data_IF_629576802786
#
_entry.id   IF_629576802786
#
_cell.length_a   1.000
_cell.length_b   1.000
_cell.length_c   1.000
_cell.angle_alpha   90.00
_cell.angle_beta   90.00
_cell.angle_gamma   90.00
#
_symmetry.space_group_name_H-M   'P 1'
#
loop_
_entity.id
_entity.type
_entity.pdbx_description
1 polymer ?
#
# COMPACT_ATOMS: atom_id res chain seq x y z
N UNK A 1 -28.12 6.05 -13.21
CA UNK A 1 -27.69 5.68 -11.69
C UNK A 1 -27.74 6.85 -11.27
N UNK A 2 -28.72 7.04 -9.73
CA UNK A 2 -28.05 7.70 -8.56
C UNK A 2 -27.50 7.59 -7.62
N UNK A 3 -26.15 8.71 -7.27
CA UNK A 3 -24.90 8.16 -6.11
C UNK A 3 -26.16 8.58 -4.74
N UNK A 4 -25.61 7.30 -4.15
CA UNK A 4 -25.88 7.42 -2.61
C UNK A 4 -24.83 7.71 -1.72
N UNK A 5 -23.62 7.40 -1.98
CA UNK A 5 -22.31 7.66 -1.21
C UNK A 5 -21.40 8.42 -2.31
N UNK A 6 -20.60 9.22 -1.54
CA UNK A 6 -19.47 9.70 -1.99
C UNK A 6 -18.02 9.84 -1.01
N UNK A 7 -17.19 8.72 -1.39
CA UNK A 7 -16.01 8.74 -0.73
C UNK A 7 -14.81 9.30 -1.11
N UNK A 8 -14.65 10.86 -1.23
CA UNK A 8 -13.34 11.44 -1.66
C UNK A 8 -12.07 11.13 -0.77
N UNK A 9 -11.28 10.07 -0.73
CA UNK A 9 -10.57 9.64 0.08
C UNK A 9 -9.26 9.19 -0.84
N UNK A 10 -9.03 10.64 -2.28
CA UNK A 10 -8.16 10.57 -2.79
C UNK A 10 -6.93 11.34 -1.85
N UNK A 11 -5.69 11.19 -1.91
CA UNK A 11 -5.01 12.03 -1.36
C UNK A 11 -2.96 11.68 -2.07
N UNK A 12 -2.73 12.84 -1.96
CA UNK A 12 -0.84 12.62 -2.43
C UNK A 12 -0.48 12.72 -1.22
N UNK A 13 0.58 12.65 -1.03
CA UNK A 13 2.24 12.69 -0.19
C UNK A 13 2.81 13.66 -0.31
N UNK A 14 2.28 14.49 1.33
CA UNK A 14 2.98 15.90 0.71
C UNK A 14 3.88 15.75 2.23
N UNK A 15 4.93 16.05 2.20
CA UNK A 15 6.03 15.99 2.99
C UNK A 15 7.58 16.68 2.74
N UNK A 16 8.41 17.47 3.99
CA UNK A 16 9.19 17.75 3.97
C UNK A 16 8.87 19.58 3.05
N UNK A 17 8.49 20.06 3.23
CA UNK A 17 8.29 21.71 2.84
C UNK A 17 7.74 22.49 3.57
N UNK A 18 8.39 23.52 3.90
CA UNK A 18 8.08 24.59 4.82
C UNK A 18 7.23 25.91 3.23
N UNK A 19 6.96 26.56 4.59
CA UNK A 19 6.27 27.51 3.58
C UNK A 19 6.67 28.38 2.49
N UNK A 20 8.42 28.13 2.67
CA UNK A 20 9.13 28.38 1.58
C UNK A 20 9.22 28.07 0.39
N UNK A 21 8.53 26.71 0.21
CA UNK A 21 8.90 25.75 -0.61
C UNK A 21 7.54 25.58 -1.75
N UNK A 22 6.63 26.37 -1.75
CA UNK A 22 5.65 25.83 -2.36
C UNK A 22 5.76 25.81 -3.95
N UNK A 23 5.73 24.87 -4.15
CA UNK A 23 6.09 24.44 -5.59
C UNK A 23 4.48 24.12 -6.10
N UNK A 24 4.54 23.89 -7.32
CA UNK A 24 3.13 23.81 -8.39
C UNK A 24 2.36 22.43 -8.22
N UNK A 25 3.33 21.42 -7.63
CA UNK A 25 3.05 20.00 -7.19
C UNK A 25 1.85 19.89 -5.68
N UNK A 26 2.60 21.14 -4.90
CA UNK A 26 1.79 21.21 -3.60
C UNK A 26 0.60 22.15 -3.86
N UNK A 27 0.35 23.22 -4.68
CA UNK A 27 -0.63 23.79 -5.51
C UNK A 27 -1.77 22.80 -6.57
N UNK A 28 -1.58 22.00 -7.23
CA UNK A 28 -1.98 20.95 -7.63
C UNK A 28 -2.03 19.76 -6.31
N UNK A 29 -1.58 19.47 -5.34
CA UNK A 29 -2.09 18.73 -4.19
C UNK A 29 -3.60 19.35 -3.45
N UNK A 30 -3.18 20.39 -3.35
CA UNK A 30 -4.20 21.54 -3.02
C UNK A 30 -5.90 21.73 -3.57
N UNK A 31 -5.26 22.16 -4.55
CA UNK A 31 -6.53 22.13 -5.98
C UNK A 31 -7.08 20.59 -6.09
N UNK A 32 -6.35 19.94 -6.40
CA UNK A 32 -6.81 18.31 -7.44
C UNK A 32 -7.55 17.77 -6.44
N UNK A 33 -6.92 17.61 -5.84
CA UNK A 33 -7.25 16.12 -4.58
C UNK A 33 -8.56 16.80 -3.37
N UNK A 34 -7.69 17.48 -2.27
CA UNK A 34 -8.37 18.03 -1.20
C UNK A 34 -9.71 19.11 -1.05
N UNK A 35 -9.63 19.92 -1.85
CA UNK A 35 -10.71 20.99 -1.40
C UNK A 35 -11.01 21.20 -2.87
N UNK A 36 -10.59 22.43 -4.24
CA UNK A 36 -11.29 22.72 -4.64
C UNK A 36 -12.10 21.74 -5.76
N UNK A 37 -11.47 21.03 -6.21
CA UNK A 37 -11.79 19.92 -7.21
C UNK A 37 -12.55 19.20 -6.06
N UNK A 38 -13.17 18.35 -5.29
CA UNK A 38 -14.24 18.61 -4.00
C UNK A 38 -15.23 19.01 -4.31
N UNK A 39 -14.86 20.40 -4.01
CA UNK A 39 -16.16 21.55 -4.49
C UNK A 39 -17.26 21.27 -5.45
N UNK A 40 -16.41 21.13 -7.11
CA UNK A 40 -16.74 21.09 -8.41
C UNK A 40 -17.65 19.74 -8.07
N UNK A 41 -16.61 18.46 -7.68
CA UNK A 41 -17.42 17.35 -7.66
C UNK A 41 -18.73 17.48 -7.09
N UNK A 42 -18.91 18.09 -5.87
CA UNK A 42 -20.37 18.16 -4.87
C UNK A 42 -21.37 18.96 -5.81
N UNK A 43 -20.72 20.21 -6.32
CA UNK A 43 -21.39 21.14 -7.30
C UNK A 43 -22.27 20.33 -8.48
N UNK A 44 -21.22 19.53 -8.90
CA UNK A 44 -21.62 18.62 -10.34
C UNK A 44 -22.49 18.18 -10.12
N UNK A 45 -22.75 17.18 -8.76
CA UNK A 45 -23.84 15.57 -8.25
C UNK A 45 -24.65 16.46 -7.94
N UNK A 46 -24.77 17.43 -7.17
CA UNK A 46 -26.05 18.51 -7.23
C UNK A 46 -26.65 19.34 -7.90
N UNK A 47 -25.93 19.91 -9.09
CA UNK A 47 -26.63 20.56 -10.59
C UNK A 47 -27.40 19.13 -10.99
N UNK A 48 -26.90 17.77 -11.47
CA UNK A 48 -27.02 16.34 -11.40
C UNK A 48 -28.47 16.32 -10.71
N UNK A 49 -28.57 16.08 -9.79
CA UNK A 49 -29.23 15.83 -8.60
C UNK A 49 -30.70 16.79 -9.09
N UNK A 50 -30.22 18.86 -8.64
CA UNK A 50 -31.56 19.24 -9.15
C UNK A 50 -31.84 19.02 -10.41
N UNK A 51 -31.35 18.67 -11.47
CA UNK A 51 -31.92 18.84 -13.09
C UNK A 51 -33.14 17.47 -12.82
N UNK A 52 -32.77 16.65 -12.17
CA UNK A 52 -33.48 15.09 -11.99
C UNK A 52 -34.83 15.43 -11.18
N UNK A 53 -34.78 16.46 -10.69
CA UNK A 53 -35.71 16.42 -9.24
C UNK A 53 -35.69 15.55 -8.05
N UNK A 54 -34.55 14.84 -8.22
CA UNK A 54 -34.46 14.24 -6.85
C UNK A 54 -34.07 15.06 -5.60
N UNK A 55 -35.15 15.15 -5.00
CA UNK A 55 -35.01 15.79 -3.71
C UNK A 55 -35.19 14.23 -2.28
N UNK A 56 -35.43 13.55 -2.34
CA UNK A 56 -35.94 12.97 -1.43
C UNK A 56 -34.86 11.53 -1.32
N UNK A 57 -33.55 11.76 -2.08
CA UNK A 57 -32.40 11.01 -2.14
C UNK A 57 -31.49 11.99 -2.16
N UNK A 58 -31.30 12.60 -1.01
CA UNK A 58 -29.56 13.19 -0.46
C UNK A 58 -28.08 12.14 -0.99
N UNK A 59 -27.42 12.39 -1.40
CA UNK A 59 -25.89 11.67 -1.15
C UNK A 59 -25.36 12.28 0.09
N UNK A 60 -24.99 11.05 0.50
CA UNK A 60 -23.65 11.52 1.81
C UNK A 60 -22.79 11.30 1.30
N UNK A 61 -22.02 12.48 1.84
CA UNK A 61 -20.25 12.77 1.67
C UNK A 61 -20.07 12.51 2.66
N UNK A 62 -18.88 11.56 2.81
CA UNK A 62 -18.42 11.21 3.79
C UNK A 62 -16.93 11.84 3.50
N UNK A 63 -16.51 12.86 4.68
CA UNK A 63 -15.37 13.74 4.85
C UNK A 63 -14.65 13.10 5.60
N UNK A 64 -13.14 12.66 5.62
CA UNK A 64 -11.83 12.58 6.09
C UNK A 64 -11.19 14.03 6.79
N UNK A 65 -11.63 13.96 7.65
CA UNK A 65 -11.02 14.78 8.82
C UNK A 65 -10.15 14.78 9.55
N UNK A 66 -9.41 15.75 10.00
CA UNK A 66 -7.54 15.05 10.37
C UNK A 66 -7.67 16.18 11.96
N UNK A 67 -7.25 15.59 13.14
CA UNK A 67 -7.12 16.09 14.50
C UNK A 67 -6.08 17.02 14.40
N UNK A 68 -5.40 16.73 13.33
CA UNK A 68 -3.56 17.70 13.26
C UNK A 68 -3.87 18.61 12.61
N UNK A 69 -3.76 20.31 12.81
CA UNK A 69 -3.81 21.40 11.88
C UNK A 69 -2.35 21.98 12.66
N UNK A 70 -1.84 21.63 11.74
CA UNK A 70 -0.34 21.84 11.38
C UNK A 70 0.47 21.97 12.95
N UNK A 71 0.31 20.59 13.45
CA UNK A 71 0.74 20.63 14.91
C UNK A 71 2.20 20.10 14.90
N UNK A 72 2.79 18.71 13.84
CA UNK A 72 3.60 18.43 13.21
C UNK A 72 5.06 19.30 12.70
N UNK A 73 4.16 20.06 11.69
CA UNK A 73 5.18 21.11 10.87
C UNK A 73 5.45 20.36 9.31
N UNK A 74 6.03 20.86 8.48
CA UNK A 74 6.35 20.45 7.55
C UNK A 74 5.16 19.69 6.51
N UNK A 75 4.15 20.26 6.96
CA UNK A 75 3.11 19.16 6.43
C UNK A 75 2.44 19.79 5.54
N UNK A 76 2.84 21.06 4.29
CA UNK A 76 2.92 21.83 3.69
C UNK A 76 1.44 22.55 3.56
N UNK A 77 0.21 22.14 2.45
CA UNK A 77 -1.18 22.77 2.72
C UNK A 77 -1.80 22.02 2.90
N UNK A 78 -1.81 20.71 3.62
CA UNK A 78 -2.16 19.88 4.09
C UNK A 78 -3.55 20.00 5.24
N UNK A 79 -2.70 20.95 6.05
CA UNK A 79 -3.37 21.00 7.23
C UNK A 79 -4.32 22.23 6.72
N UNK A 80 -4.48 23.32 5.99
CA UNK A 80 -4.86 24.24 5.16
C UNK A 80 -7.01 23.79 4.55
N UNK A 81 -6.22 22.30 4.22
CA UNK A 81 -7.04 21.54 3.29
C UNK A 81 -7.89 21.08 3.85
N UNK A 82 -7.54 20.56 5.35
CA UNK A 82 -8.33 19.74 6.30
C UNK A 82 -9.18 21.06 7.12
N UNK A 83 -8.78 21.93 7.52
CA UNK A 83 -9.32 22.67 8.33
C UNK A 83 -10.58 23.39 7.41
N UNK A 84 -10.21 23.52 6.12
CA UNK A 84 -11.20 24.40 5.07
C UNK A 84 -12.82 23.05 5.02
N UNK A 85 -12.18 21.77 5.15
CA UNK A 85 -13.32 20.83 4.58
C UNK A 85 -14.21 21.16 6.26
N UNK A 86 -14.33 21.67 7.32
CA UNK A 86 -14.87 21.47 8.22
C UNK A 86 -15.46 23.14 8.33
N UNK A 87 -15.40 23.96 7.39
CA UNK A 87 -16.52 25.46 7.02
C UNK A 87 -17.74 24.46 6.45
N UNK A 88 -17.47 23.32 5.55
CA UNK A 88 -18.76 23.13 4.27
C UNK A 88 -19.51 22.13 5.59
N UNK A 89 -19.49 22.58 6.63
CA UNK A 89 -20.84 22.05 8.00
C UNK A 89 -21.32 23.43 7.47
N UNK A 90 -20.79 24.47 7.88
CA UNK A 90 -21.12 26.04 8.39
C UNK A 90 -22.24 26.41 6.76
N UNK A 91 -21.46 25.94 5.34
CA UNK A 91 -21.82 25.85 4.16
C UNK A 91 -23.55 25.38 3.93
N UNK A 92 -23.12 23.98 4.29
CA UNK A 92 -24.51 22.85 4.29
C UNK A 92 -25.81 23.79 4.83
N UNK A 93 -25.70 24.19 6.13
CA UNK A 93 -26.51 25.08 6.56
C UNK A 93 -26.84 26.50 6.16
N UNK A 94 -26.29 27.25 5.26
CA UNK A 94 -26.27 28.53 4.98
C UNK A 94 -26.89 28.57 3.33
N UNK A 95 -26.22 27.64 2.74
CA UNK A 95 -26.89 27.67 1.26
C UNK A 95 -27.71 26.18 0.82
N UNK A 96 -28.03 26.42 -0.23
CA UNK A 96 -29.64 25.67 -0.71
C UNK A 96 -29.30 24.34 -1.05
N UNK A 97 -27.94 23.66 -0.72
CA UNK A 97 -27.77 22.28 -1.58
C UNK A 97 -27.85 21.22 -0.29
N UNK A 98 -28.09 21.28 1.16
CA UNK A 98 -28.58 20.48 1.86
C UNK A 98 -29.55 19.67 1.85
N UNK A 99 -30.30 19.74 0.58
CA UNK A 99 -31.31 18.64 0.42
C UNK A 99 -31.10 17.97 -0.52
N UNK A 100 -29.96 17.94 -0.89
CA UNK A 100 -28.85 17.44 -2.00
C UNK A 100 -28.03 15.97 -1.67
N UNK A 101 -27.68 16.55 -0.71
CA UNK A 101 -26.19 15.94 0.04
C UNK A 101 -26.48 16.48 1.80
N UNK A 102 -25.95 15.62 2.28
CA UNK A 102 -25.66 15.26 3.68
C UNK A 102 -24.14 14.77 4.17
N UNK A 103 -23.80 15.75 4.92
CA UNK A 103 -22.14 15.99 5.18
C UNK A 103 -22.00 14.93 6.15
N UNK A 104 -21.13 14.16 6.58
CA UNK A 104 -20.88 13.16 7.68
C UNK A 104 -19.02 13.72 7.86
N UNK A 105 -18.58 13.96 9.07
CA UNK A 105 -17.46 14.35 8.87
C UNK A 105 -16.36 12.99 10.02
N UNK A 106 -15.56 12.19 9.05
CA UNK A 106 -14.84 11.07 10.49
C UNK A 106 -13.39 12.05 10.42
N UNK A 107 -13.56 12.39 11.60
CA UNK A 107 -11.59 12.30 12.16
C UNK A 107 -11.05 11.30 12.06
N UNK A 108 -10.40 10.92 11.37
CA UNK A 108 -10.11 9.82 11.16
C UNK A 108 -8.46 10.23 12.28
N UNK A 109 -8.26 9.13 13.25
CA UNK A 109 -7.14 9.11 14.14
C UNK A 109 -5.55 8.48 13.60
N UNK A 110 -4.35 8.27 14.51
CA UNK A 110 -3.87 6.99 14.29
C UNK A 110 -3.96 6.11 13.15
N UNK A 111 -3.37 5.82 12.07
CA UNK A 111 -3.91 4.32 11.73
C UNK A 111 -2.40 4.02 10.98
N UNK A 112 -1.89 2.86 11.51
CA UNK A 112 -0.79 2.15 10.89
C UNK A 112 -1.39 1.44 9.80
N UNK A 113 -0.25 1.50 8.55
CA UNK A 113 -0.72 1.24 7.20
C UNK A 113 0.50 1.20 6.37
N UNK A 114 0.02 -0.06 5.33
CA UNK A 114 1.52 -0.24 4.66
C UNK A 114 1.98 0.64 3.53
N UNK A 115 2.42 1.60 4.03
CA UNK A 115 2.75 2.99 2.71
C UNK A 115 2.79 4.51 3.11
N UNK A 116 1.93 5.27 2.95
CA UNK A 116 2.20 6.21 3.04
C UNK A 116 2.59 7.00 4.80
N UNK A 117 2.39 6.18 5.63
CA UNK A 117 2.92 6.16 7.08
C UNK A 117 3.99 5.07 7.30
N UNK A 118 4.72 4.59 7.06
CA UNK A 118 4.95 3.33 7.12
C UNK A 118 6.88 3.79 8.20
N UNK A 119 7.02 5.10 7.42
CA UNK A 119 8.04 5.62 8.54
C UNK A 119 6.84 5.74 10.10
N UNK A 120 5.96 5.81 10.54
CA UNK A 120 5.56 6.00 11.27
C UNK A 120 4.92 5.27 12.35
N UNK A 121 4.78 3.69 11.68
CA UNK A 121 4.60 2.53 11.86
C UNK A 121 5.73 2.07 13.51
N UNK A 122 6.88 2.49 13.08
CA UNK A 122 7.96 2.40 14.19
C UNK A 122 7.90 2.33 15.54
N UNK A 123 7.20 3.86 15.66
CA UNK A 123 6.62 4.19 16.96
C UNK A 123 5.58 4.17 17.48
N UNK A 124 4.70 3.82 16.30
CA UNK A 124 2.95 3.26 16.96
C UNK A 124 3.27 2.77 18.99
N UNK A 125 3.83 1.78 18.67
CA UNK A 125 3.56 0.86 19.65
C UNK A 125 4.03 1.93 21.26
N UNK A 126 5.16 3.09 21.13
CA UNK A 126 5.57 3.51 22.16
C UNK A 126 4.45 4.86 22.33
N UNK A 127 3.60 4.97 21.05
CA UNK A 127 2.97 6.40 21.42
C UNK A 127 1.90 6.01 21.98
N UNK A 128 1.20 4.28 21.71
CA UNK A 128 0.34 3.70 22.90
C UNK A 128 0.46 3.45 24.03
N UNK A 129 1.85 3.88 24.72
CA UNK A 129 2.10 3.71 26.37
C UNK A 129 1.13 5.16 26.88
N UNK A 130 1.52 6.22 25.83
CA UNK A 130 1.07 7.37 26.20
C UNK A 130 -0.74 7.86 26.20
N UNK A 131 -1.34 6.27 26.30
CA UNK A 131 -2.98 6.19 26.74
C UNK A 131 -3.82 6.56 24.90
N UNK A 132 -2.58 6.73 23.81
CA UNK A 132 -3.56 6.38 22.63
C UNK A 132 -3.93 5.64 21.69
N UNK A 133 -4.68 5.05 21.16
CA UNK A 133 -4.69 4.06 20.41
C UNK A 133 -4.38 4.20 19.28
N UNK A 134 -3.79 3.44 18.46
CA UNK A 134 -3.05 3.50 17.21
C UNK A 134 -4.48 2.07 16.57
N UNK A 135 -4.69 2.16 15.22
CA UNK A 135 -6.13 1.33 14.33
C UNK A 135 -5.00 0.83 13.21
N UNK A 136 -5.45 -0.31 13.26
CA UNK A 136 -4.82 -1.08 11.68
C UNK A 136 -6.00 -0.27 10.43
N UNK A 137 -5.59 -0.45 9.04
CA UNK A 137 -6.16 -0.18 8.08
C UNK A 137 -7.80 -1.15 8.17
N UNK A 138 -7.64 -1.98 8.49
CA UNK A 138 -8.83 -2.26 8.64
C UNK A 138 -9.95 -2.31 9.71
N UNK A 139 -9.41 -2.52 11.33
CA UNK A 139 -10.68 -1.76 12.19
C UNK A 139 -10.49 0.14 11.74
N UNK A 140 -9.77 0.62 11.41
CA UNK A 140 -10.38 2.38 11.00
C UNK A 140 -11.39 2.10 9.94
N UNK A 141 -11.15 1.27 9.01
CA UNK A 141 -11.89 0.85 8.00
C UNK A 141 -13.31 0.69 8.42
N UNK A 142 -13.50 -0.48 9.63
CA UNK A 142 -14.86 -0.96 10.33
C UNK A 142 -15.08 0.59 11.23
N UNK A 143 -14.27 1.71 11.64
CA UNK A 143 -14.22 2.53 12.29
C UNK A 143 -14.67 4.09 11.91
N UNK A 144 -14.64 4.07 10.79
CA UNK A 144 -15.03 5.34 9.64
C UNK A 144 -16.47 5.58 10.24
N UNK A 145 -17.52 4.79 10.98
CA UNK A 145 -18.77 5.19 11.45
C UNK A 145 -18.00 5.60 13.24
N UNK A 146 -17.22 5.24 13.88
CA UNK A 146 -16.69 5.47 15.02
C UNK A 146 -15.25 5.92 15.19
N UNK A 147 -15.21 7.61 15.59
CA UNK A 147 -14.19 7.82 16.43
C UNK A 147 -12.68 7.72 16.11
N UNK A 148 -12.25 9.42 16.55
CA UNK A 148 -10.53 9.58 16.66
C UNK A 148 -10.37 8.59 17.98
N UNK A 149 -9.37 8.52 18.23
CA UNK A 149 -8.45 7.32 19.46
C UNK A 149 -8.29 7.73 20.42
N UNK A 150 -8.29 9.36 20.37
CA UNK A 150 -7.73 9.77 22.12
C UNK A 150 -6.81 10.47 21.66
N UNK A 151 -7.06 10.76 20.52
CA UNK A 151 -5.51 11.43 20.23
C UNK A 151 -5.23 13.22 20.77
N UNK A 152 -6.53 13.59 20.33
CA UNK A 152 -6.73 14.85 20.94
C UNK A 152 -7.01 15.83 22.62
N UNK A 153 -6.98 14.29 23.26
CA UNK A 153 -6.16 14.48 24.65
C UNK A 153 -4.82 14.68 24.80
N UNK A 154 -3.66 14.48 24.27
CA UNK A 154 -2.01 14.83 24.70
C UNK A 154 -1.88 15.50 23.81
N UNK A 155 -1.83 16.74 24.84
CA UNK A 155 -0.82 17.99 24.48
C UNK A 155 0.65 17.90 24.21
N UNK A 156 1.32 18.54 23.26
CA UNK A 156 2.49 18.36 22.61
C UNK A 156 2.80 17.19 21.68
N UNK A 157 1.91 16.58 21.50
CA UNK A 157 1.83 15.08 20.42
C UNK A 157 3.50 15.25 19.48
N UNK A 158 3.49 16.38 18.71
CA UNK A 158 4.66 16.18 18.13
C UNK A 158 5.88 16.09 18.64
N UNK A 159 6.39 16.87 19.82
CA UNK A 159 7.56 17.26 20.61
C UNK A 159 7.50 15.59 21.30
N UNK A 160 6.61 14.98 21.70
CA UNK A 160 6.41 13.36 22.18
C UNK A 160 6.69 12.67 21.08
N UNK A 161 6.06 12.73 20.04
CA UNK A 161 6.82 11.66 19.07
C UNK A 161 8.59 12.00 18.26
N UNK A 162 9.10 13.75 18.26
CA UNK A 162 10.30 13.48 18.24
C UNK A 162 10.71 13.02 18.94
N UNK A 163 11.07 13.31 20.47
CA UNK A 163 11.76 12.53 21.47
C UNK A 163 11.62 11.23 21.10
N UNK A 164 10.50 10.33 20.70
CA UNK A 164 10.57 8.75 20.62
C UNK A 164 11.50 8.88 19.75
N UNK A 165 11.04 9.20 18.57
CA UNK A 165 12.10 8.82 17.08
C UNK A 165 13.61 8.96 17.08
N UNK A 166 14.08 10.33 18.07
CA UNK A 166 15.36 10.60 18.26
C UNK A 166 15.67 8.74 19.60
N UNK A 167 15.16 8.95 20.25
CA UNK A 167 15.82 7.58 21.10
C UNK A 167 15.69 5.86 20.57
N UNK A 168 14.73 6.18 19.76
CA UNK A 168 14.42 4.78 18.48
C UNK A 168 15.69 4.82 17.79
N UNK A 169 15.91 6.34 16.82
CA UNK A 169 16.82 6.02 16.65
C UNK A 169 18.71 5.72 16.93
N UNK A 170 18.81 6.62 18.24
CA UNK A 170 20.09 6.33 19.29
C UNK A 170 20.09 4.91 19.78
N UNK A 171 19.03 4.46 20.08
CA UNK A 171 19.03 2.87 20.04
C UNK A 171 20.07 2.14 19.19
N UNK A 172 19.09 2.08 18.03
CA UNK A 172 19.73 1.41 16.53
C UNK A 172 20.96 1.68 16.50
N UNK A 173 21.57 3.25 16.23
CA UNK A 173 22.77 2.93 15.99
C UNK A 173 23.72 3.03 16.99
N UNK A 174 22.83 2.96 18.74
CA UNK A 174 24.43 2.14 19.74
C UNK A 174 24.22 0.59 18.96
N UNK A 175 23.28 -0.29 18.81
CA UNK A 175 23.18 -1.33 18.81
C UNK A 175 24.06 -1.60 17.45
N UNK A 176 23.52 -1.09 16.60
CA UNK A 176 24.53 -1.15 15.12
C UNK A 176 26.07 -1.31 15.44
N UNK A 177 26.30 0.03 16.39
CA UNK A 177 28.13 0.18 16.86
C UNK A 177 28.65 -0.98 17.08
N UNK A 178 27.95 -1.21 18.63
CA UNK A 178 28.22 -2.79 19.70
C UNK A 178 28.33 -3.73 18.33
N UNK A 179 27.32 -3.73 17.75
CA UNK A 179 27.37 -4.97 16.77
C UNK A 179 28.46 -5.29 15.47
N UNK A 180 28.56 -4.09 15.39
CA UNK A 180 29.88 -3.51 14.23
C UNK A 180 30.88 -3.87 15.03
N UNK A 181 31.07 -3.62 16.29
CA UNK A 181 32.62 -3.88 17.25
C UNK A 181 32.99 -5.28 17.79
N UNK A 182 31.88 -5.71 18.41
CA UNK A 182 31.52 -7.29 18.40
C UNK A 182 32.15 -7.82 17.43
N UNK A 183 31.69 -7.79 16.03
CA UNK A 183 32.08 -8.27 14.77
C UNK A 183 33.72 -8.56 14.77
N UNK A 184 34.07 -7.38 14.80
CA UNK A 184 35.59 -6.48 14.77
C UNK A 184 36.36 -7.68 15.54
N UNK A 185 35.97 -7.38 17.07
CA UNK A 185 36.54 -7.54 18.07
C UNK A 185 36.79 -9.36 18.04
N UNK A 186 35.64 -10.70 17.53
CA UNK A 186 35.21 -11.47 16.98
C UNK A 186 36.41 -11.98 16.18
N UNK A 187 36.52 -11.16 15.45
CA UNK A 187 37.60 -11.41 13.90
C UNK A 187 38.72 -11.32 14.43
N UNK A 188 39.39 -10.44 15.46
CA UNK A 188 41.03 -10.59 15.79
C UNK A 188 41.01 -11.80 16.70
N UNK A 189 40.07 -11.87 17.78
CA UNK A 189 40.16 -13.21 18.94
C UNK A 189 40.34 -14.30 18.35
N UNK A 190 39.64 -14.98 17.15
CA UNK A 190 39.70 -16.17 16.55
C UNK A 190 40.45 -16.60 15.16
N UNK A 191 40.74 -15.05 14.83
CA UNK A 191 41.38 -14.79 13.41
C UNK A 191 40.28 -15.56 12.54
N UNK A 192 40.88 -15.07 10.66
CA UNK A 192 39.89 -15.44 9.95
C UNK A 192 39.31 -16.89 9.33
N UNK A 193 39.94 -18.04 10.36
CA UNK A 193 39.64 -19.05 10.19
C UNK A 193 38.17 -19.12 11.06
N UNK A 194 37.81 -18.68 12.61
CA UNK A 194 36.77 -18.81 12.88
C UNK A 194 35.80 -17.85 12.11
N UNK A 195 36.21 -16.73 11.52
CA UNK A 195 34.72 -16.57 10.81
C UNK A 195 34.31 -17.04 9.46
N UNK A 196 34.88 -17.17 8.58
CA UNK A 196 34.95 -18.44 7.69
C UNK A 196 34.09 -19.73 8.04
N UNK A 197 34.11 -20.45 9.23
CA UNK A 197 33.37 -21.40 9.81
C UNK A 197 32.08 -20.57 9.62
N UNK A 198 31.77 -19.93 10.27
CA UNK A 198 30.12 -18.99 10.58
C UNK A 198 29.63 -18.43 9.51
N UNK A 199 30.47 -18.21 8.06
CA UNK A 199 29.86 -18.02 6.81
C UNK A 199 28.94 -18.49 6.05
N UNK A 200 27.36 -18.66 6.29
CA UNK A 200 26.78 -19.17 5.21
C UNK A 200 26.92 -18.52 3.96
N UNK A 201 27.17 -19.76 3.28
CA UNK A 201 26.96 -20.19 1.74
C UNK A 201 25.65 -19.77 1.03
N UNK A 202 25.58 -18.50 0.77
CA UNK A 202 24.03 -17.92 -0.18
C UNK A 202 24.01 -18.68 -1.83
N UNK A 203 22.97 -20.06 -2.05
CA UNK A 203 23.41 -20.15 -3.28
C UNK A 203 22.16 -19.70 -4.11
N UNK A 204 22.84 -18.46 -4.77
CA UNK A 204 21.68 -17.85 -5.59
C UNK A 204 21.80 -18.82 -7.13
N UNK A 205 20.07 -19.29 -7.26
CA UNK A 205 19.56 -20.30 -8.01
C UNK A 205 19.76 -19.74 -9.64
N UNK A 206 20.50 -20.42 -10.07
CA UNK A 206 20.67 -20.19 -11.73
C UNK A 206 19.77 -20.80 -12.69
N UNK A 207 19.38 -19.73 -13.82
CA UNK A 207 18.47 -20.70 -15.31
C UNK A 207 18.79 -21.93 -15.21
N UNK A 208 18.32 -23.08 -15.11
CA UNK A 208 18.81 -24.34 -15.63
C UNK A 208 17.74 -24.75 -16.48
N UNK A 209 18.29 -24.25 -18.13
CA UNK A 209 16.96 -24.96 -18.81
C UNK A 209 17.19 -26.57 -19.03
N UNK A 210 16.22 -26.87 -18.99
CA UNK A 210 15.69 -28.32 -19.14
C UNK A 210 14.75 -28.23 -20.16
N UNK A 211 14.83 -29.67 -21.10
CA UNK A 211 13.89 -29.71 -21.78
C UNK A 211 13.24 -31.03 -21.27
N UNK A 212 11.97 -30.94 -21.34
CA UNK A 212 10.81 -31.46 -20.43
C UNK A 212 10.72 -32.60 -21.24
N UNK A 213 11.58 -33.73 -21.18
CA UNK A 213 11.27 -35.19 -22.19
C UNK A 213 10.03 -35.86 -21.75
N UNK A 214 9.08 -36.54 -22.31
CA UNK A 214 8.22 -37.44 -21.54
C UNK A 214 8.74 -38.28 -20.96
N UNK A 215 8.57 -38.31 -19.61
CA UNK A 215 9.29 -39.55 -18.23
C UNK A 215 9.07 -40.93 -18.91
N UNK A 216 9.77 -42.06 -18.92
CA UNK A 216 9.50 -43.13 -19.68
C UNK A 216 9.47 -43.50 -18.12
N UNK A 217 8.04 -44.31 -18.24
CA UNK A 217 7.75 -45.42 -17.15
C UNK A 217 8.47 -46.85 -17.76
N UNK A 218 8.92 -47.23 -15.85
CA UNK A 218 9.18 -49.06 -16.73
C UNK A 218 8.43 -49.95 -17.05
N UNK A 219 9.45 -50.57 -17.55
CA UNK A 219 8.79 -51.72 -18.59
C UNK A 219 7.70 -52.09 -18.10
N UNK A 220 7.51 -52.75 -16.67
CA UNK A 220 6.43 -53.15 -16.36
C UNK A 220 4.98 -52.73 -16.27
N UNK A 221 4.85 -51.42 -16.22
CA UNK A 221 3.57 -50.33 -16.72
C UNK A 221 3.05 -50.70 -17.55
N UNK A 222 3.86 -51.51 -18.86
CA UNK A 222 3.51 -51.90 -20.68
C UNK A 222 2.92 -53.70 -20.44
N UNK A 223 2.90 -53.89 -19.13
CA UNK A 223 2.37 -55.21 -19.82
C UNK A 223 1.17 -55.77 -20.24
N UNK A 224 -0.02 -54.74 -19.61
CA UNK A 224 -1.09 -54.88 -20.35
C UNK A 224 -1.29 -54.35 -22.00
N UNK A 225 -0.46 -53.42 -22.30
CA UNK A 225 -0.39 -53.26 -23.94
C UNK A 225 0.63 -54.13 -24.22
N UNK A 226 1.20 -54.91 -23.92
CA UNK A 226 2.24 -55.98 -24.49
C UNK A 226 1.16 -56.72 -25.08
N UNK A 227 0.04 -57.65 -25.02
CA UNK A 227 -0.77 -58.30 -25.49
C UNK A 227 -1.83 -57.55 -26.80
N UNK A 228 -1.34 -56.47 -26.91
CA UNK A 228 -2.03 -55.58 -28.26
C UNK A 228 -0.83 -55.75 -29.26
N UNK A 229 0.93 -56.06 -29.13
CA UNK A 229 2.06 -56.13 -30.42
C UNK A 229 1.15 -56.32 -31.55
N UNK A 230 0.24 -57.60 -31.67
CA UNK A 230 0.20 -58.23 -32.59
C UNK A 230 -0.75 -57.79 -33.73
N UNK A 231 -1.57 -56.73 -32.97
CA UNK A 231 -2.69 -56.19 -32.90
C UNK A 231 -2.27 -54.95 -34.51
N UNK A 232 -1.26 -54.12 -33.93
CA UNK A 232 -1.10 -52.71 -34.09
C UNK A 232 0.34 -52.60 -35.39
N UNK A 233 -0.10 -52.29 -36.60
CA UNK A 233 1.28 -52.56 -37.66
C UNK A 233 2.12 -51.03 -37.09
N UNK A 234 3.46 -50.72 -36.46
CA UNK A 234 3.58 -49.95 -36.13
C UNK A 234 4.62 -48.95 -37.46
N UNK A 235 4.43 -49.29 -38.88
CA UNK A 235 4.33 -48.41 -40.01
C UNK A 235 3.25 -47.70 -40.35
N UNK A 236 1.67 -47.90 -39.90
CA UNK A 236 0.69 -47.15 -39.85
C UNK A 236 0.74 -46.23 -39.04
N UNK A 237 1.40 -46.36 -37.20
CA UNK A 237 1.34 -45.60 -36.45
C UNK A 237 2.04 -44.09 -36.60
N UNK A 238 0.93 -43.19 -36.58
CA UNK A 238 1.65 -41.58 -36.34
C UNK A 238 2.02 -41.25 -35.51
N UNK A 239 3.29 -41.14 -34.88
CA UNK A 239 3.93 -40.43 -33.45
C UNK A 239 4.67 -39.52 -33.54
N UNK A 240 3.97 -38.23 -32.40
CA UNK A 240 4.60 -36.65 -32.26
C UNK A 240 5.76 -36.75 -31.81
N UNK A 241 6.65 -36.75 -32.10
CA UNK A 241 8.40 -37.06 -31.63
C UNK A 241 8.59 -35.50 -31.17
N UNK A 242 8.08 -34.91 -31.23
CA UNK A 242 7.98 -33.07 -31.13
C UNK A 242 7.04 -32.39 -31.37
N UNK A 243 7.33 -30.89 -31.07
CA UNK A 243 6.32 -30.30 -31.47
C UNK A 243 6.95 -28.67 -31.14
N UNK A 244 6.77 -28.01 -31.52
CA UNK A 244 6.92 -26.15 -31.39
C UNK A 244 6.00 -25.41 -31.47
N UNK A 245 5.86 -23.96 -30.88
CA UNK A 245 4.36 -22.95 -31.40
C UNK A 245 5.42 -21.45 -31.20
N UNK A 246 5.40 -21.04 -31.66
CA UNK A 246 5.31 -19.26 -31.41
C UNK A 246 3.84 -18.21 -31.60
N UNK A 247 4.21 -18.04 -30.00
CA UNK A 247 2.43 -17.10 -30.34
C UNK A 247 3.24 -16.15 -29.65
N UNK A 248 2.22 -14.79 -29.15
CA UNK A 248 2.16 -13.81 -28.33
C UNK A 248 2.71 -14.11 -27.26
N UNK A 249 1.99 -14.76 -26.54
CA UNK A 249 2.45 -15.15 -25.22
C UNK A 249 3.92 -16.25 -24.73
N UNK A 250 4.44 -16.95 -25.87
CA UNK A 250 5.03 -18.19 -25.15
C UNK A 250 5.86 -18.63 -26.93
N UNK A 251 6.90 -19.17 -26.80
CA UNK A 251 7.63 -20.16 -27.07
C UNK A 251 7.31 -21.75 -26.34
N UNK A 252 7.23 -23.01 -27.20
CA UNK A 252 6.50 -24.02 -26.60
C UNK A 252 7.44 -24.51 -25.72
N UNK A 253 8.69 -23.88 -25.02
CA UNK A 253 9.61 -24.20 -23.66
C UNK A 253 9.10 -23.14 -23.29
N UNK A 254 8.34 -22.01 -23.21
CA UNK A 254 8.65 -20.45 -22.50
C UNK A 254 7.19 -20.98 -21.63
N UNK A 255 6.74 -21.63 -21.24
CA UNK A 255 5.95 -21.36 -20.17
C UNK A 255 6.69 -21.24 -18.72
N UNK A 256 7.35 -20.46 -18.75
CA UNK A 256 8.36 -19.99 -16.94
C UNK A 256 8.78 -18.74 -17.12
N UNK A 257 9.43 -18.11 -18.15
CA UNK A 257 10.27 -17.43 -18.73
C UNK A 257 10.21 -16.52 -19.68
N UNK A 258 9.39 -15.39 -19.79
CA UNK A 258 8.61 -14.37 -20.12
C UNK A 258 9.93 -13.23 -20.24
N UNK A 259 11.02 -13.41 -21.38
CA UNK A 259 11.88 -12.64 -21.77
C UNK A 259 11.28 -11.95 -23.03
N UNK A 260 11.08 -10.49 -23.32
CA UNK A 260 10.35 -9.56 -24.14
C UNK A 260 12.14 -9.54 -24.68
N UNK A 261 12.31 -10.12 -25.61
CA UNK A 261 13.73 -9.57 -26.55
C UNK A 261 12.88 -7.96 -27.03
N UNK A 262 13.49 -6.85 -26.29
CA UNK A 262 13.59 -5.84 -26.83
C UNK A 262 14.73 -5.18 -28.10
N UNK A 263 13.79 -5.36 -29.53
CA UNK A 263 14.52 -5.14 -30.33
C UNK A 263 14.66 -3.01 -30.42
#
# INVERSE_FOLDING_TARGET
MDLDYILPFSAIPENGCEIDGLDNKLELAHHIIMLINLLRILGAVKTKKASSQLVTWPAQVIFLLSPNHGLFGNDDLYSESKISLETLFNHWNSESWGEYLCLAGAVIGWTCSMGLMDATNIFAWEVEAYSVHTFSTKKMAFNILDLNGGIDHLPDLADITTCIRMDLNKKSELCHAITHDNALDFKVINGAEGECALQNVNVVPHANFKFDLPTLEPASAFEELSKSHSIINSEKVIIMTGFTEVSPFTDSVGDGSSQRIHY
#
